data_IF_937146021986
#
_entry.id   IF_937146021986
#
_cell.length_a   1.000
_cell.length_b   1.000
_cell.length_c   1.000
_cell.angle_alpha   90.00
_cell.angle_beta   90.00
_cell.angle_gamma   90.00
#
_symmetry.space_group_name_H-M   'P 1'
#
loop_
_entity.id
_entity.type
_entity.pdbx_description
1 polymer ?
#
# COMPACT_ATOMS: atom_id res chain seq x y z
N UNK A 1 3.85 20.68 -50.06
CA UNK A 1 3.73 19.52 -49.12
C UNK A 1 1.82 19.78 -48.06
N UNK A 2 1.07 19.34 -48.23
CA UNK A 2 0.09 19.74 -47.59
C UNK A 2 -0.29 18.50 -46.05
N UNK A 3 0.61 19.44 -45.38
CA UNK A 3 -0.01 18.97 -43.80
C UNK A 3 -0.72 18.05 -43.12
N UNK A 4 -1.61 16.72 -43.50
CA UNK A 4 -2.54 16.56 -43.38
C UNK A 4 -2.76 16.56 -41.82
N UNK A 5 -3.76 17.41 -41.60
CA UNK A 5 -4.44 18.22 -40.28
C UNK A 5 -4.64 16.75 -39.28
N UNK A 6 -5.55 15.66 -39.74
CA UNK A 6 -5.86 14.41 -39.16
C UNK A 6 -4.55 13.76 -38.31
N UNK A 7 -4.02 13.70 -38.27
CA UNK A 7 -2.67 12.92 -38.49
C UNK A 7 -1.67 13.36 -37.15
N UNK A 8 -1.71 15.67 -36.87
CA UNK A 8 -1.56 16.40 -35.63
C UNK A 8 -2.60 16.21 -34.77
N UNK A 9 -4.10 16.30 -34.82
CA UNK A 9 -4.68 16.00 -34.08
C UNK A 9 -5.13 14.87 -33.22
N UNK A 10 -4.46 13.50 -33.82
CA UNK A 10 -4.73 12.04 -33.34
C UNK A 10 -2.98 12.25 -32.61
N UNK A 11 -2.45 12.84 -32.52
CA UNK A 11 -0.77 13.01 -32.01
C UNK A 11 -0.85 13.60 -30.80
N UNK A 12 -1.72 15.11 -31.00
CA UNK A 12 -2.29 15.63 -29.44
C UNK A 12 -3.01 15.02 -28.85
N UNK A 13 -3.97 14.15 -29.17
CA UNK A 13 -4.72 13.59 -28.23
C UNK A 13 -4.34 11.86 -27.47
N UNK A 14 -3.68 11.46 -28.30
CA UNK A 14 -2.64 10.33 -27.47
C UNK A 14 -1.55 11.52 -26.58
N UNK A 15 -0.73 12.19 -26.89
CA UNK A 15 -0.33 12.85 -25.84
C UNK A 15 -0.92 13.83 -24.59
N UNK A 16 -2.16 13.95 -25.12
CA UNK A 16 -2.81 14.45 -23.79
C UNK A 16 -3.09 13.40 -22.92
N UNK A 17 -3.56 12.21 -23.44
CA UNK A 17 -4.18 11.18 -22.91
C UNK A 17 -3.01 10.49 -22.21
N UNK A 18 -1.83 10.32 -22.69
CA UNK A 18 -0.51 9.78 -21.52
C UNK A 18 -0.44 10.79 -20.52
N UNK A 19 -0.39 12.05 -20.93
CA UNK A 19 0.33 12.76 -19.58
C UNK A 19 -1.07 13.15 -18.71
N UNK A 20 -2.25 12.54 -19.16
CA UNK A 20 -3.26 12.42 -18.08
C UNK A 20 -3.69 11.58 -17.03
N UNK A 21 -2.99 10.48 -18.34
CA UNK A 21 -2.77 8.93 -17.63
C UNK A 21 -1.84 9.02 -16.48
N UNK A 22 -0.82 9.69 -16.37
CA UNK A 22 0.32 9.85 -16.03
C UNK A 22 0.54 10.69 -14.81
N UNK A 23 -0.53 11.30 -14.82
CA UNK A 23 -0.55 12.16 -13.20
C UNK A 23 -1.69 11.85 -12.56
N UNK A 24 -2.91 11.32 -13.02
CA UNK A 24 -4.19 10.43 -12.54
C UNK A 24 -3.03 9.14 -11.83
N UNK A 25 -2.22 8.16 -12.09
CA UNK A 25 -1.68 7.47 -11.72
C UNK A 25 -0.49 8.01 -10.89
N UNK A 26 0.30 9.34 -11.15
CA UNK A 26 0.84 10.16 -9.94
C UNK A 26 0.50 10.36 -8.73
N UNK A 27 -1.10 11.15 -8.91
CA UNK A 27 -1.45 10.92 -8.06
C UNK A 27 -2.60 9.87 -6.74
N UNK A 28 -2.97 9.01 -7.49
CA UNK A 28 -3.29 7.53 -7.24
C UNK A 28 -2.28 6.95 -6.51
N UNK A 29 -1.30 6.51 -7.28
CA UNK A 29 0.25 6.04 -6.39
C UNK A 29 0.18 6.76 -4.64
N UNK A 30 0.57 8.11 -4.91
CA UNK A 30 0.63 9.33 -3.40
C UNK A 30 -0.31 8.67 -2.43
N UNK A 31 -1.70 8.87 -3.02
CA UNK A 31 -3.02 8.62 -2.17
C UNK A 31 -2.74 6.91 -1.84
N UNK A 32 -2.55 5.60 -2.66
CA UNK A 32 -2.26 4.61 -2.14
C UNK A 32 -1.07 4.31 -0.94
N UNK A 33 -0.22 4.85 -1.38
CA UNK A 33 0.87 4.86 -0.43
C UNK A 33 0.69 6.00 1.13
N UNK A 34 -0.17 6.65 1.10
CA UNK A 34 -0.14 7.49 2.36
C UNK A 34 -0.90 6.23 2.94
N UNK A 35 -2.65 5.99 2.88
CA UNK A 35 -3.40 4.70 3.56
C UNK A 35 -2.72 4.01 4.09
N UNK A 36 -1.56 3.13 2.92
CA UNK A 36 -0.45 2.28 3.35
C UNK A 36 0.02 2.34 4.41
N UNK A 37 0.65 3.59 4.48
CA UNK A 37 1.38 4.39 5.50
C UNK A 37 0.70 4.14 7.01
N UNK A 38 -0.16 4.79 7.04
CA UNK A 38 -1.30 5.05 8.49
C UNK A 38 -1.71 3.72 8.57
N UNK A 39 -2.57 2.57 7.62
CA UNK A 39 -2.38 0.97 8.08
C UNK A 39 -1.12 0.31 8.85
N UNK A 40 -0.40 0.79 7.97
CA UNK A 40 1.20 -0.17 8.69
C UNK A 40 1.47 0.52 9.98
N UNK A 41 1.51 1.71 10.42
CA UNK A 41 1.51 2.50 11.94
C UNK A 41 0.65 1.87 12.61
N UNK A 42 -0.61 1.69 12.59
CA UNK A 42 -1.94 1.48 13.03
C UNK A 42 -1.75 -0.46 13.52
N UNK A 43 -0.88 -1.50 12.49
CA UNK A 43 -0.71 -2.26 12.88
C UNK A 43 0.36 -2.57 13.41
N UNK A 44 1.31 -1.55 13.42
CA UNK A 44 2.66 -1.97 14.86
C UNK A 44 1.68 -1.55 15.61
N UNK A 45 1.33 -0.35 15.75
CA UNK A 45 0.59 -0.29 17.55
C UNK A 45 -0.42 -1.35 18.16
N UNK A 46 -0.67 -1.98 17.25
CA UNK A 46 -1.74 -3.10 17.68
C UNK A 46 -1.01 -4.24 17.84
N UNK A 47 0.33 -4.35 17.23
CA UNK A 47 1.12 -5.07 17.51
C UNK A 47 1.82 -5.14 19.27
N UNK A 48 2.30 -4.11 19.27
CA UNK A 48 2.86 -3.36 20.36
C UNK A 48 1.99 -4.12 21.67
N UNK A 49 0.92 -3.28 21.27
CA UNK A 49 -0.07 -2.97 22.72
C UNK A 49 -0.35 -4.98 22.86
N UNK A 50 -0.38 -5.63 21.96
CA UNK A 50 -0.76 -7.07 22.52
C UNK A 50 0.58 -7.94 22.83
N UNK A 51 1.84 -7.24 22.59
CA UNK A 51 3.04 -7.55 22.72
C UNK A 51 3.15 -7.55 24.98
N UNK A 52 2.76 -6.54 24.99
CA UNK A 52 2.22 -5.67 26.46
C UNK A 52 1.55 -6.08 26.89
N UNK A 53 0.29 -6.71 26.44
CA UNK A 53 -0.61 -7.36 27.34
C UNK A 53 0.12 -8.66 27.53
N UNK A 54 0.50 -9.47 26.53
CA UNK A 54 1.33 -11.10 26.92
C UNK A 54 1.74 -10.48 27.75
N UNK A 55 2.97 -9.80 27.89
CA UNK A 55 4.39 -9.86 29.02
C UNK A 55 3.15 -9.75 30.57
N UNK A 56 2.50 -8.89 30.45
CA UNK A 56 1.63 -9.00 31.85
C UNK A 56 0.57 -9.69 32.00
N UNK A 57 0.15 -10.84 30.98
CA UNK A 57 -0.69 -11.88 31.35
C UNK A 57 -0.47 -12.82 32.16
N UNK A 58 1.30 -12.85 33.02
CA UNK A 58 1.74 -13.96 33.34
C UNK A 58 1.19 -14.96 34.27
N UNK A 59 -0.20 -14.60 34.65
CA UNK A 59 -1.23 -15.24 35.49
C UNK A 59 -2.92 -15.65 34.91
N UNK A 60 -2.80 -15.37 33.93
CA UNK A 60 -4.34 -15.54 32.93
C UNK A 60 -3.76 -16.24 31.60
N UNK A 61 -4.32 -17.52 31.64
CA UNK A 61 -3.60 -18.63 30.32
C UNK A 61 -4.33 -17.96 29.17
N UNK A 62 -6.06 -17.76 29.74
CA UNK A 62 -6.85 -16.65 28.64
C UNK A 62 -6.25 -16.16 27.78
N UNK A 63 -6.45 -14.89 28.77
CA UNK A 63 -5.44 -13.44 27.72
C UNK A 63 -4.38 -13.55 26.87
N UNK A 64 -3.29 -14.67 27.62
CA UNK A 64 -2.36 -15.03 26.95
C UNK A 64 -2.99 -15.88 25.50
N UNK A 65 -3.35 -16.59 25.58
CA UNK A 65 -3.67 -17.19 24.03
C UNK A 65 -4.37 -16.08 23.26
N UNK A 66 -5.11 -15.09 23.72
CA UNK A 66 -6.01 -14.44 22.92
C UNK A 66 -5.04 -13.02 22.20
N UNK A 67 -4.00 -12.91 23.08
CA UNK A 67 -2.73 -11.81 22.61
C UNK A 67 -1.79 -12.70 21.76
N UNK A 68 -1.69 -13.94 21.51
CA UNK A 68 -0.53 -14.07 21.37
C UNK A 68 -1.52 -14.77 19.41
N UNK A 69 -2.64 -14.93 19.72
CA UNK A 69 -3.43 -15.05 18.14
C UNK A 69 -3.71 -13.56 17.66
N UNK A 70 -3.80 -12.54 18.57
CA UNK A 70 -3.35 -10.75 17.68
C UNK A 70 -2.50 -10.81 17.12
N UNK A 71 -1.39 -11.47 17.82
CA UNK A 71 -0.32 -10.66 17.47
C UNK A 71 0.41 -11.41 16.10
N UNK A 72 -0.36 -12.99 15.87
CA UNK A 72 -0.18 -13.24 14.97
C UNK A 72 -1.22 -12.80 13.57
N UNK A 73 -2.32 -12.23 13.82
CA UNK A 73 -3.06 -11.65 12.97
C UNK A 73 -2.53 -10.38 12.65
N UNK A 74 -1.97 -9.82 13.21
CA UNK A 74 -1.15 -8.50 13.20
C UNK A 74 0.69 -8.59 12.35
N UNK A 75 0.87 -9.68 12.58
CA UNK A 75 2.11 -10.05 11.78
C UNK A 75 1.92 -10.45 10.72
N UNK A 76 0.96 -11.38 10.79
CA UNK A 76 0.29 -11.74 8.88
C UNK A 76 -0.17 -10.16 8.36
N UNK A 77 -1.10 -9.69 8.69
CA UNK A 77 -1.30 -8.37 8.24
C UNK A 77 0.17 -7.33 7.66
N UNK A 78 0.41 -7.55 8.91
CA UNK A 78 1.99 -6.53 8.09
C UNK A 78 2.68 -7.08 7.16
N UNK A 79 3.38 -8.81 7.01
CA UNK A 79 4.09 -9.31 6.00
C UNK A 79 3.23 -9.13 4.88
N UNK A 80 1.34 -9.72 4.71
CA UNK A 80 0.71 -9.07 3.20
C UNK A 80 0.57 -7.51 2.93
N UNK A 81 0.77 -6.90 3.87
CA UNK A 81 1.14 -4.98 3.55
C UNK A 81 2.48 -4.92 3.01
N UNK A 82 3.73 -5.19 3.81
CA UNK A 82 5.15 -5.46 3.26
C UNK A 82 5.15 -6.00 1.53
N UNK A 83 4.37 -7.04 1.62
CA UNK A 83 4.57 -8.52 0.25
C UNK A 83 3.96 -7.15 -0.93
N UNK A 84 2.62 -6.16 -0.52
CA UNK A 84 2.08 -5.84 -1.79
C UNK A 84 3.02 -4.65 -1.90
N UNK A 85 3.28 -3.54 -0.83
CA UNK A 85 4.12 -2.77 -1.44
C UNK A 85 5.72 -2.94 -1.79
N UNK A 86 5.52 -4.42 -1.89
CA UNK A 86 7.43 -4.66 -2.50
C UNK A 86 6.80 -5.12 -3.96
N UNK A 87 5.69 -5.76 -4.32
CA UNK A 87 5.49 -6.30 -5.64
C UNK A 87 5.36 -4.83 -6.54
N UNK A 88 4.38 -3.85 -5.82
CA UNK A 88 4.17 -2.23 -6.16
C UNK A 88 4.93 -1.71 -6.82
N UNK A 89 6.34 -1.44 -5.83
CA UNK A 89 7.25 -0.90 -6.25
C UNK A 89 8.50 -1.48 -7.23
N UNK A 90 8.57 -2.78 -7.24
CA UNK A 90 8.84 -3.38 -8.27
C UNK A 90 7.94 -3.40 -9.53
N UNK A 91 6.92 -3.60 -9.58
CA UNK A 91 6.33 -3.00 -11.00
C UNK A 91 6.56 -1.47 -11.38
N UNK A 92 6.35 -0.46 -10.35
CA UNK A 92 6.05 0.56 -11.09
C UNK A 92 8.17 1.34 -11.29
N UNK A 93 8.95 0.39 -11.06
CA UNK A 93 10.27 0.49 -11.22
C UNK A 93 10.51 -0.32 -12.82
N UNK A 94 9.89 -1.30 -12.95
CA UNK A 94 9.83 -1.69 -14.61
C UNK A 94 9.10 -1.29 -15.45
N UNK A 95 7.99 -0.40 -15.10
CA UNK A 95 7.10 0.24 -16.06
C UNK A 95 7.53 1.86 -15.97
#
# INVERSE_FOLDING_TARGET
MAKVPVRQDLLDLIFQTDSHLSNLFGHATWFVKLLFSIILIVAIVALIINITKLAMSGGNPQARSEAIRNIFIAGCCMTVLGGLGLIFTLLTVFI
#
